data_IF_538425903823
#
_entry.id   IF_538425903823
#
_cell.length_a   1.000
_cell.length_b   1.000
_cell.length_c   1.000
_cell.angle_alpha   90.00
_cell.angle_beta   90.00
_cell.angle_gamma   90.00
#
_symmetry.space_group_name_H-M   'P 1'
#
loop_
_entity.id
_entity.type
_entity.pdbx_description
1 polymer ?
#
# COMPACT_ATOMS: atom_id res chain seq x y z
N UNK A 1 -13.47 -7.78 24.92
CA UNK A 1 -12.75 -7.11 23.50
C UNK A 1 -11.30 -7.35 23.19
N UNK A 2 -11.39 -8.81 22.20
CA UNK A 2 -10.41 -9.32 21.70
C UNK A 2 -9.73 -8.25 21.05
N UNK A 3 -8.33 -7.92 21.36
CA UNK A 3 -7.68 -6.78 20.24
C UNK A 3 -6.91 -7.62 19.32
N UNK A 4 -7.04 -6.56 18.65
CA UNK A 4 -6.65 -6.89 16.57
C UNK A 4 -5.46 -7.46 16.56
N UNK A 5 -4.46 -6.72 17.99
CA UNK A 5 -3.31 -7.46 17.81
C UNK A 5 -2.86 -8.85 18.01
N UNK A 6 -4.22 -9.54 19.07
CA UNK A 6 -3.99 -10.88 19.22
C UNK A 6 -4.39 -11.64 18.69
N UNK A 7 -5.55 -11.03 17.63
CA UNK A 7 -5.62 -12.06 16.61
C UNK A 7 -4.66 -12.09 15.48
N UNK A 8 -3.83 -11.31 15.39
CA UNK A 8 -2.55 -11.00 14.41
C UNK A 8 -1.39 -12.37 15.16
N UNK A 9 -1.21 -12.22 16.06
CA UNK A 9 -0.07 -12.80 16.91
C UNK A 9 -1.05 -14.24 16.73
N UNK A 10 -2.13 -14.60 16.70
CA UNK A 10 -2.56 -15.98 16.67
C UNK A 10 -2.44 -16.15 15.53
N UNK A 11 -2.76 -15.88 14.56
CA UNK A 11 -2.73 -16.36 13.31
C UNK A 11 -1.23 -16.15 12.48
N UNK A 12 -0.17 -15.44 13.57
CA UNK A 12 1.24 -15.58 12.87
C UNK A 12 1.67 -16.85 13.25
N UNK A 13 1.00 -17.36 14.45
CA UNK A 13 1.53 -18.63 15.58
C UNK A 13 1.11 -19.73 14.78
N UNK A 14 -0.39 -19.59 14.16
CA UNK A 14 -0.62 -20.89 13.01
C UNK A 14 -0.33 -20.97 11.76
N UNK A 15 0.39 -20.05 11.15
CA UNK A 15 1.31 -20.47 9.92
C UNK A 15 2.71 -20.12 10.28
N UNK A 16 2.95 -20.68 11.61
CA UNK A 16 4.89 -20.47 11.96
C UNK A 16 4.46 -22.00 12.28
N UNK A 17 3.50 -22.50 12.98
CA UNK A 17 3.38 -23.91 13.47
C UNK A 17 3.85 -25.02 12.34
N UNK A 18 3.68 -25.02 11.04
CA UNK A 18 3.61 -25.24 10.26
C UNK A 18 5.24 -25.93 9.94
N UNK A 19 5.90 -24.62 10.16
CA UNK A 19 7.23 -24.97 10.24
C UNK A 19 8.03 -25.19 11.53
N UNK A 20 7.55 -25.40 12.74
CA UNK A 20 8.31 -25.51 13.82
C UNK A 20 9.59 -24.42 14.02
N UNK A 21 9.21 -22.97 13.71
CA UNK A 21 10.07 -22.05 13.79
C UNK A 21 10.09 -21.09 14.80
N UNK A 22 9.51 -21.77 16.01
CA UNK A 22 9.74 -20.87 16.94
C UNK A 22 11.45 -20.73 17.35
N UNK A 23 11.86 -19.38 18.24
CA UNK A 23 13.31 -19.61 18.93
C UNK A 23 12.83 -20.39 20.36
N UNK A 24 13.07 -21.60 20.19
CA UNK A 24 13.02 -22.76 20.90
C UNK A 24 14.21 -22.59 22.34
N UNK A 25 13.28 -22.95 23.01
CA UNK A 25 14.63 -24.03 24.32
C UNK A 25 15.90 -24.01 24.00
N UNK A 26 15.87 -24.77 22.84
CA UNK A 26 17.61 -25.71 22.28
C UNK A 26 17.80 -24.31 21.95
N UNK A 27 17.56 -23.69 21.21
CA UNK A 27 18.72 -22.71 20.31
C UNK A 27 19.12 -22.18 21.60
N UNK A 28 18.29 -21.36 22.61
CA UNK A 28 19.15 -20.82 23.72
C UNK A 28 19.54 -21.90 24.37
N UNK A 29 19.53 -22.68 24.88
CA UNK A 29 20.54 -23.81 25.21
C UNK A 29 21.65 -23.65 24.65
N UNK A 30 21.58 -24.07 23.77
CA UNK A 30 22.73 -24.09 22.45
C UNK A 30 23.78 -22.83 22.81
N UNK A 31 23.29 -21.89 22.61
CA UNK A 31 23.98 -20.52 22.87
C UNK A 31 24.38 -20.00 24.25
N UNK A 32 23.67 -20.68 25.05
CA UNK A 32 24.15 -20.30 26.42
C UNK A 32 24.84 -21.56 26.73
N UNK A 33 25.18 -22.61 26.27
CA UNK A 33 26.02 -23.71 27.06
C UNK A 33 27.01 -23.52 25.65
N UNK A 34 27.45 -23.05 25.13
CA UNK A 34 28.28 -22.73 23.61
C UNK A 34 29.35 -21.52 24.27
N UNK A 35 28.15 -20.40 25.32
CA UNK A 35 28.69 -19.37 25.90
C UNK A 35 29.99 -19.98 27.01
N UNK A 36 29.04 -20.66 27.85
CA UNK A 36 29.61 -21.47 29.13
C UNK A 36 30.50 -21.98 29.00
N UNK A 37 30.91 -22.77 27.92
CA UNK A 37 32.27 -23.77 27.23
C UNK A 37 33.14 -22.68 26.78
N UNK A 38 33.08 -21.70 26.19
CA UNK A 38 34.09 -20.71 25.58
C UNK A 38 34.60 -20.13 27.23
N UNK A 39 33.54 -19.74 28.42
CA UNK A 39 33.94 -18.79 29.20
C UNK A 39 35.00 -19.91 30.04
N UNK A 40 34.56 -21.31 30.32
CA UNK A 40 35.39 -22.58 31.13
C UNK A 40 36.73 -22.80 30.26
N UNK A 41 36.91 -22.49 28.71
CA UNK A 41 37.93 -22.82 28.27
C UNK A 41 38.94 -21.24 28.37
N UNK A 42 38.20 -20.13 28.76
CA UNK A 42 39.08 -19.17 28.46
C UNK A 42 39.96 -19.18 30.12
N UNK A 43 38.68 -19.56 30.98
CA UNK A 43 39.15 -19.83 32.33
C UNK A 43 40.46 -20.55 32.90
N UNK A 44 40.58 -22.44 31.71
CA UNK A 44 41.56 -23.07 31.85
C UNK A 44 42.99 -22.57 31.06
N UNK A 45 42.49 -21.31 30.11
CA UNK A 45 43.95 -21.40 29.23
C UNK A 45 44.36 -19.88 29.99
N UNK A 46 43.79 -19.54 31.46
CA UNK A 46 44.58 -18.27 31.79
C UNK A 46 45.23 -19.00 33.40
N UNK A 47 44.31 -20.10 33.75
CA UNK A 47 44.58 -20.75 35.10
C UNK A 47 44.76 -22.11 34.81
N UNK A 48 45.82 -23.16 33.91
CA UNK A 48 45.84 -24.11 33.71
C UNK A 48 45.97 -25.15 35.00
N UNK A 49 45.01 -26.25 34.89
CA UNK A 49 44.80 -26.99 36.11
C UNK A 49 46.48 -28.18 36.46
N UNK A 50 47.00 -28.06 37.36
CA UNK A 50 48.20 -28.84 37.71
C UNK A 50 48.37 -30.58 37.77
N UNK A 51 46.89 -31.45 37.66
CA UNK A 51 46.83 -32.65 37.72
C UNK A 51 47.25 -33.16 36.34
N UNK A 52 47.42 -32.58 35.22
CA UNK A 52 47.87 -32.38 33.51
C UNK A 52 49.46 -31.62 33.15
N UNK A 53 49.71 -32.03 32.25
CA UNK A 53 50.91 -31.00 31.42
C UNK A 53 50.14 -29.34 31.82
N UNK A 54 50.58 -28.32 31.50
CA UNK A 54 50.07 -27.23 31.92
C UNK A 54 50.00 -26.66 30.46
N UNK A 55 51.18 -27.05 29.40
CA UNK A 55 50.83 -27.06 28.01
C UNK A 55 49.53 -27.75 26.90
N UNK A 56 48.94 -28.91 27.74
CA UNK A 56 48.40 -29.77 26.76
C UNK A 56 46.94 -29.34 27.54
N UNK A 57 46.75 -29.09 28.99
CA UNK A 57 45.70 -28.43 29.21
C UNK A 57 45.20 -26.94 28.51
N UNK A 58 46.05 -26.08 28.10
CA UNK A 58 46.33 -25.01 27.50
C UNK A 58 45.47 -25.30 26.08
N UNK A 59 45.74 -26.23 25.40
CA UNK A 59 45.77 -26.88 23.93
C UNK A 59 44.26 -27.37 24.18
N UNK A 60 43.85 -27.94 25.09
CA UNK A 60 42.76 -28.96 25.18
C UNK A 60 41.82 -27.35 25.80
N UNK A 61 42.07 -26.85 26.27
CA UNK A 61 41.51 -25.28 26.28
C UNK A 61 40.93 -24.65 25.91
N UNK A 62 41.91 -24.09 24.65
CA UNK A 62 41.86 -23.81 23.33
C UNK A 62 40.58 -24.26 22.01
N UNK A 63 40.72 -26.06 22.57
CA UNK A 63 40.14 -26.52 21.31
C UNK A 63 38.24 -26.58 22.15
N UNK A 64 38.13 -26.16 23.32
CA UNK A 64 36.91 -26.31 24.13
C UNK A 64 36.14 -24.75 23.91
N UNK A 65 37.26 -23.93 23.76
CA UNK A 65 36.60 -22.62 23.35
C UNK A 65 36.39 -22.23 22.24
N UNK A 66 37.08 -22.96 20.95
CA UNK A 66 36.85 -23.01 19.49
C UNK A 66 35.32 -24.00 19.54
N UNK A 67 35.32 -24.68 20.23
CA UNK A 67 34.04 -25.80 20.20
C UNK A 67 32.63 -25.14 20.64
N UNK A 68 32.86 -24.49 21.56
CA UNK A 68 31.65 -23.37 22.25
C UNK A 68 31.58 -22.23 21.67
N UNK A 69 32.36 -21.75 21.24
CA UNK A 69 32.30 -20.15 19.96
C UNK A 69 31.18 -20.84 19.13
N UNK A 70 31.97 -22.08 18.15
CA UNK A 70 31.36 -23.04 17.03
C UNK A 70 29.71 -22.86 17.25
N UNK A 71 29.43 -23.57 18.49
CA UNK A 71 27.87 -24.02 19.28
C UNK A 71 27.43 -22.50 19.04
N UNK A 72 27.56 -21.78 20.51
CA UNK A 72 27.08 -20.25 20.02
C UNK A 72 26.56 -19.53 18.93
N UNK A 73 27.55 -19.78 17.78
CA UNK A 73 27.27 -18.76 16.95
C UNK A 73 26.56 -19.85 16.18
N UNK A 74 26.14 -21.34 15.95
CA UNK A 74 25.45 -21.56 15.45
C UNK A 74 23.78 -22.02 15.75
N UNK A 75 23.50 -21.52 17.33
CA UNK A 75 22.37 -21.35 18.04
C UNK A 75 21.81 -19.71 17.79
N UNK A 76 23.13 -18.87 17.51
CA UNK A 76 22.37 -17.51 17.24
C UNK A 76 21.86 -17.84 15.77
N UNK A 77 22.96 -18.14 14.32
CA UNK A 77 22.53 -18.39 13.33
C UNK A 77 21.22 -18.69 13.26
N UNK A 78 20.64 -19.90 13.23
CA UNK A 78 19.12 -20.55 13.44
C UNK A 78 18.50 -19.59 13.88
N UNK A 79 18.51 -19.02 15.26
CA UNK A 79 17.69 -17.90 16.07
C UNK A 79 17.44 -16.58 14.86
N UNK A 80 18.54 -16.22 14.15
CA UNK A 80 18.38 -15.03 13.40
C UNK A 80 17.43 -15.17 12.27
N UNK A 81 18.00 -16.54 11.36
CA UNK A 81 17.44 -16.92 10.27
C UNK A 81 15.60 -17.29 11.05
N UNK A 82 14.86 -17.40 12.16
CA UNK A 82 13.89 -17.66 12.47
C UNK A 82 13.14 -16.63 12.46
N UNK A 83 13.94 -15.21 13.19
CA UNK A 83 13.48 -14.12 13.32
C UNK A 83 13.33 -13.32 11.88
N UNK A 84 14.04 -13.65 10.79
CA UNK A 84 13.86 -13.14 9.62
C UNK A 84 12.64 -13.51 8.73
N UNK A 85 12.53 -15.01 9.37
CA UNK A 85 10.91 -15.43 8.38
C UNK A 85 10.18 -15.24 9.08
N UNK A 86 9.83 -15.17 10.42
CA UNK A 86 8.78 -14.28 11.51
C UNK A 86 8.65 -12.75 10.62
N UNK A 87 9.26 -12.25 11.15
CA UNK A 87 9.53 -10.67 10.24
C UNK A 87 9.25 -10.81 8.79
N UNK A 88 9.16 -11.47 8.04
CA UNK A 88 8.77 -11.89 6.51
C UNK A 88 7.01 -12.36 6.74
N UNK A 89 7.03 -13.29 7.22
CA UNK A 89 5.66 -13.63 7.52
C UNK A 89 4.51 -12.55 8.21
N UNK A 90 5.09 -12.01 9.22
CA UNK A 90 4.28 -10.62 9.34
C UNK A 90 4.15 -9.73 8.42
N UNK A 91 5.36 -9.71 7.87
CA UNK A 91 4.78 -8.15 6.27
C UNK A 91 3.97 -8.90 5.80
N UNK A 92 4.09 -9.75 5.06
CA UNK A 92 3.05 -10.61 4.14
C UNK A 92 1.81 -10.35 4.91
N UNK A 93 1.27 -10.64 6.09
CA UNK A 93 -0.12 -10.43 6.88
C UNK A 93 -0.33 -9.24 6.84
N UNK A 94 0.73 -8.07 6.95
CA UNK A 94 0.39 -6.67 7.10
C UNK A 94 0.10 -6.29 5.77
N UNK A 95 0.58 -7.05 4.82
CA UNK A 95 0.07 -6.67 3.34
C UNK A 95 -1.14 -7.37 2.70
N UNK A 96 -1.71 -8.17 3.57
CA UNK A 96 -3.12 -9.15 3.51
C UNK A 96 -4.07 -8.57 4.26
N UNK A 97 -4.33 -6.96 5.28
CA UNK A 97 -4.83 -6.37 5.61
C UNK A 97 -5.32 -5.52 4.51
N UNK A 98 -6.74 -5.94 4.66
CA UNK A 98 -8.05 -5.91 3.54
C UNK A 98 -8.53 -4.32 3.99
N UNK A 99 -7.58 -3.70 4.51
CA UNK A 99 -7.84 -2.05 5.21
C UNK A 99 -7.97 -1.08 3.76
N UNK A 100 -8.33 0.48 4.16
CA UNK A 100 -8.42 1.01 3.13
C UNK A 100 -6.63 1.47 2.29
N UNK A 101 -6.41 0.89 0.99
CA UNK A 101 -5.66 1.06 0.65
C UNK A 101 -4.54 2.74 0.73
N UNK A 102 -3.87 2.61 2.04
CA UNK A 102 -3.75 4.32 2.47
C UNK A 102 -2.34 4.53 1.18
N UNK A 103 -1.51 3.86 0.46
CA UNK A 103 -1.17 4.51 -0.85
C UNK A 103 -2.00 5.01 -1.77
N UNK A 104 -3.01 4.68 -2.19
CA UNK A 104 -3.88 4.84 -2.89
C UNK A 104 -4.78 6.11 -2.46
N UNK A 105 -5.14 6.41 -1.03
CA UNK A 105 -5.70 7.67 -0.55
C UNK A 105 -4.59 8.20 -0.47
N UNK A 106 -3.39 8.18 -0.13
CA UNK A 106 -1.91 9.29 -0.14
C UNK A 106 -1.90 9.90 -1.54
N UNK A 107 -2.00 9.02 -2.90
CA UNK A 107 -2.05 9.53 -4.26
C UNK A 107 -3.16 10.40 -4.62
N UNK A 108 -3.95 10.09 -4.09
CA UNK A 108 -5.64 10.79 -4.30
C UNK A 108 -5.07 12.44 -3.28
N UNK A 109 -4.72 12.32 -2.30
CA UNK A 109 -4.33 13.73 -1.60
C UNK A 109 -3.32 14.32 -2.53
N UNK A 110 -2.46 13.71 -2.91
CA UNK A 110 -1.36 14.41 -3.51
C UNK A 110 -1.48 15.03 -4.79
N UNK A 111 -2.35 14.50 -5.66
CA UNK A 111 -2.77 14.62 -6.96
C UNK A 111 -3.83 15.10 -7.62
N UNK A 112 -4.78 16.06 -6.70
CA UNK A 112 -6.39 16.10 -6.74
C UNK A 112 -6.82 16.58 -8.04
N UNK A 113 -6.02 17.06 -8.66
CA UNK A 113 -5.89 17.81 -9.77
C UNK A 113 -6.02 16.68 -11.04
N UNK A 114 -5.87 15.47 -10.84
CA UNK A 114 -5.33 14.40 -11.96
C UNK A 114 -6.25 13.79 -11.63
N UNK A 115 -6.99 13.85 -10.82
CA UNK A 115 -8.33 12.49 -9.91
C UNK A 115 -9.45 13.35 -10.39
N UNK A 116 -10.00 14.98 -10.36
CA UNK A 116 -10.14 15.48 -11.12
C UNK A 116 -10.89 16.06 -12.97
N UNK A 117 -9.55 15.45 -13.24
CA UNK A 117 -9.68 15.24 -14.83
C UNK A 117 -10.05 13.69 -15.24
N UNK A 118 -9.58 13.57 -14.45
CA UNK A 118 -10.88 11.77 -14.39
C UNK A 118 -12.35 11.81 -14.12
N UNK A 119 -13.04 12.68 -13.32
CA UNK A 119 -14.34 12.15 -13.22
C UNK A 119 -14.56 13.47 -14.14
N UNK A 120 -13.76 14.59 -15.30
CA UNK A 120 -14.39 15.20 -15.97
C UNK A 120 -14.83 14.40 -17.09
N UNK A 121 -13.52 13.43 -17.92
CA UNK A 121 -13.44 12.28 -18.81
C UNK A 121 -14.52 11.45 -18.79
N UNK A 122 -14.86 11.34 -17.24
CA UNK A 122 -16.22 10.23 -17.11
C UNK A 122 -17.20 10.78 -17.33
N UNK A 123 -17.77 12.06 -17.11
CA UNK A 123 -18.58 12.80 -17.37
C UNK A 123 -18.84 12.89 -19.18
N UNK A 124 -17.34 13.04 -20.11
CA UNK A 124 -17.38 13.25 -21.47
C UNK A 124 -17.71 11.88 -21.69
N UNK A 125 -18.00 11.12 -21.05
CA UNK A 125 -18.28 9.57 -21.65
C UNK A 125 -19.71 9.67 -21.87
N UNK A 126 -20.21 9.73 -20.14
CA UNK A 126 -21.50 9.31 -20.24
C UNK A 126 -22.69 10.55 -21.45
N UNK A 127 -22.04 11.36 -21.66
CA UNK A 127 -22.22 12.60 -22.71
C UNK A 127 -22.57 11.79 -24.11
N UNK A 128 -21.31 10.72 -24.10
CA UNK A 128 -20.68 10.35 -25.73
C UNK A 128 -22.30 9.98 -26.28
N UNK A 129 -23.40 9.79 -25.93
CA UNK A 129 -24.34 8.91 -26.90
C UNK A 129 -25.54 9.97 -26.18
N UNK A 130 -24.89 11.26 -25.78
CA UNK A 130 -26.47 12.32 -25.62
C UNK A 130 -27.35 12.56 -24.43
N UNK A 131 -26.82 11.33 -23.57
CA UNK A 131 -28.13 10.96 -22.61
C UNK A 131 -26.80 10.27 -21.05
N UNK A 132 -27.37 11.10 -20.28
CA UNK A 132 -27.18 10.52 -18.70
C UNK A 132 -27.86 9.51 -18.88
N UNK A 133 -27.95 7.96 -18.04
CA UNK A 133 -28.92 7.14 -17.20
C UNK A 133 -28.76 7.54 -15.92
N UNK A 134 -29.81 6.56 -15.59
CA UNK A 134 -29.64 6.97 -13.93
C UNK A 134 -28.47 6.07 -13.35
N UNK A 135 -28.07 4.95 -13.74
CA UNK A 135 -26.72 4.08 -13.59
C UNK A 135 -25.62 4.90 -13.65
N UNK A 136 -25.04 5.53 -14.86
CA UNK A 136 -24.58 6.49 -14.65
C UNK A 136 -24.18 7.95 -14.14
N UNK A 137 -25.20 8.26 -13.31
CA UNK A 137 -25.80 9.50 -13.07
C UNK A 137 -24.97 8.67 -10.96
N UNK A 138 -25.70 7.60 -10.81
CA UNK A 138 -25.21 7.09 -9.70
C UNK A 138 -23.57 6.90 -9.43
N UNK A 139 -22.91 5.94 -10.21
CA UNK A 139 -21.71 6.23 -10.99
C UNK A 139 -20.68 7.72 -10.89
N UNK A 140 -21.09 8.25 -11.03
CA UNK A 140 -20.79 9.66 -11.12
C UNK A 140 -20.68 10.37 -9.68
N UNK A 141 -21.89 10.36 -9.03
CA UNK A 141 -21.96 10.86 -7.46
C UNK A 141 -21.24 9.69 -6.57
N UNK A 142 -20.99 8.81 -6.72
CA UNK A 142 -19.90 7.77 -5.95
C UNK A 142 -18.49 8.39 -6.22
N UNK A 143 -18.22 9.27 -7.74
CA UNK A 143 -16.98 9.87 -7.75
C UNK A 143 -16.60 10.96 -7.10
N UNK A 144 -17.95 11.55 -6.82
CA UNK A 144 -17.81 13.14 -6.45
C UNK A 144 -17.64 13.21 -5.04
N UNK A 145 -18.68 11.93 -4.34
CA UNK A 145 -18.42 11.76 -2.59
C UNK A 145 -17.27 11.32 -2.63
N UNK A 146 -16.15 10.30 -3.43
CA UNK A 146 -14.65 10.14 -2.79
C UNK A 146 -14.07 10.82 -3.24
N UNK A 147 -14.17 11.94 -4.22
CA UNK A 147 -13.49 12.76 -4.45
C UNK A 147 -13.28 13.91 -3.56
N UNK A 148 -14.79 14.39 -2.46
CA UNK A 148 -15.30 15.67 -1.26
C UNK A 148 -15.53 16.31 -2.83
N UNK A 149 -15.77 16.43 -3.70
CA UNK A 149 -16.35 17.47 -4.62
C UNK A 149 -17.96 18.07 -4.41
N UNK A 150 -17.98 19.15 -4.33
CA UNK A 150 -19.39 19.79 -4.17
C UNK A 150 -20.24 19.81 -5.04
N UNK A 151 -21.72 19.39 -4.82
CA UNK A 151 -22.66 19.42 -5.93
C UNK A 151 -22.78 21.07 -6.87
N UNK A 152 -22.20 22.07 -6.26
CA UNK A 152 -22.08 23.09 -7.06
C UNK A 152 -20.47 22.49 -8.22
N UNK A 153 -19.37 22.11 -7.72
CA UNK A 153 -18.41 22.35 -8.30
C UNK A 153 -18.80 20.79 -9.53
N UNK A 154 -19.39 19.86 -9.20
CA UNK A 154 -19.52 19.25 -9.67
C UNK A 154 -20.66 19.32 -11.11
N UNK A 155 -21.58 20.14 -10.82
CA UNK A 155 -22.14 21.02 -12.13
C UNK A 155 -21.80 21.89 -13.14
N UNK A 156 -20.61 22.13 -12.15
CA UNK A 156 -20.00 23.03 -13.57
C UNK A 156 -18.91 22.35 -14.52
N UNK A 157 -18.37 20.86 -13.44
CA UNK A 157 -17.78 19.86 -14.45
C UNK A 157 -18.75 19.10 -15.56
N UNK A 158 -19.91 19.32 -15.17
CA UNK A 158 -20.87 18.85 -15.98
C UNK A 158 -21.55 19.77 -17.34
N UNK A 159 -21.19 20.89 -17.15
CA UNK A 159 -21.35 21.81 -18.25
C UNK A 159 -19.92 21.69 -19.09
N UNK A 160 -18.94 21.74 -18.51
CA UNK A 160 -17.37 21.50 -19.55
C UNK A 160 -17.99 20.60 -19.96
N UNK A 161 -18.34 19.36 -19.56
CA UNK A 161 -17.95 17.72 -20.14
C UNK A 161 -19.34 18.36 -21.29
N UNK A 162 -20.52 18.43 -21.50
CA UNK A 162 -21.38 18.75 -22.29
C UNK A 162 -20.57 19.55 -23.38
N UNK A 163 -20.05 20.53 -23.07
CA UNK A 163 -19.79 21.72 -23.99
C UNK A 163 -18.35 20.96 -25.01
N UNK A 164 -17.74 20.01 -24.36
CA UNK A 164 -17.08 19.42 -24.59
C UNK A 164 -16.82 18.17 -25.66
N UNK A 165 -18.34 17.54 -25.15
CA UNK A 165 -18.68 16.79 -26.16
C UNK A 165 -19.30 16.85 -27.55
N UNK A 166 -20.07 18.08 -26.81
CA UNK A 166 -20.58 18.37 -28.70
C UNK A 166 -19.98 19.56 -29.17
N UNK A 167 -18.85 19.74 -28.56
CA UNK A 167 -17.98 20.26 -29.35
C UNK A 167 -16.71 19.95 -30.32
N UNK A 168 -17.15 18.18 -30.15
CA UNK A 168 -16.13 17.44 -30.77
C UNK A 168 -16.12 17.08 -32.19
N UNK A 169 -17.17 17.40 -32.58
CA UNK A 169 -17.69 16.72 -34.41
C UNK A 169 -17.13 18.17 -35.00
N UNK A 170 -17.33 19.72 -34.42
CA UNK A 170 -16.80 21.03 -35.01
C UNK A 170 -18.26 21.48 -35.66
N UNK A 171 -19.95 20.53 -35.27
CA UNK A 171 -20.82 21.72 -35.62
C UNK A 171 -22.15 21.35 -34.08
N UNK A 172 -22.41 22.41 -33.80
CA UNK A 172 -23.62 22.13 -32.84
C UNK A 172 -24.96 21.93 -33.47
N UNK A 173 -25.32 20.71 -33.06
CA UNK A 173 -26.61 20.41 -33.68
C UNK A 173 -27.84 21.05 -33.01
N UNK A 174 -28.80 21.41 -33.24
CA UNK A 174 -30.06 21.90 -32.40
C UNK A 174 -30.10 21.60 -31.34
N UNK A 175 -30.89 19.68 -30.89
CA UNK A 175 -30.39 19.22 -30.03
C UNK A 175 -29.67 19.58 -28.79
N UNK A 176 -28.21 19.04 -29.30
CA UNK A 176 -27.37 19.80 -28.03
C UNK A 176 -27.24 20.77 -28.03
N UNK A 177 -27.83 22.13 -28.90
CA UNK A 177 -28.23 23.98 -28.49
C UNK A 177 -29.04 23.42 -26.86
N UNK A 178 -30.27 22.48 -27.18
CA UNK A 178 -30.86 22.70 -26.08
C UNK A 178 -30.63 21.73 -24.74
N UNK A 179 -29.40 20.77 -25.19
CA UNK A 179 -28.82 20.17 -24.12
C UNK A 179 -27.76 20.92 -22.99
N UNK A 180 -26.88 21.49 -23.68
CA UNK A 180 -26.38 23.07 -23.05
C UNK A 180 -27.22 23.63 -22.38
N UNK A 181 -27.91 24.39 -22.82
CA UNK A 181 -28.75 24.90 -22.18
C UNK A 181 -29.49 24.62 -20.69
N UNK A 182 -29.96 23.71 -20.92
CA UNK A 182 -30.38 22.62 -19.91
C UNK A 182 -29.61 22.35 -18.71
N UNK A 183 -28.55 22.03 -18.38
CA UNK A 183 -27.42 22.01 -18.04
C UNK A 183 -26.81 22.81 -17.60
N UNK A 184 -26.91 24.00 -18.12
CA UNK A 184 -26.26 25.45 -17.70
C UNK A 184 -27.27 26.31 -17.15
N UNK A 185 -28.90 25.86 -17.08
CA UNK A 185 -29.85 26.57 -16.61
C UNK A 185 -29.47 25.85 -14.96
N UNK A 186 -28.89 24.10 -15.03
CA UNK A 186 -29.46 23.28 -13.55
C UNK A 186 -28.18 23.82 -13.45
N UNK A 187 -26.86 23.92 -13.50
CA UNK A 187 -26.19 24.17 -13.23
C UNK A 187 -26.14 25.83 -12.30
N UNK A 188 -27.23 26.50 -12.60
CA UNK A 188 -27.23 28.27 -12.39
C UNK A 188 -26.34 29.16 -13.21
N UNK A 189 -25.99 28.67 -14.13
CA UNK A 189 -24.72 29.38 -15.28
C UNK A 189 -25.06 30.03 -16.19
N UNK A 190 -24.85 31.43 -16.66
CA UNK A 190 -25.42 31.85 -17.93
C UNK A 190 -25.35 30.68 -19.31
N UNK A 191 -26.65 30.35 -19.81
CA UNK A 191 -27.01 29.47 -20.49
C UNK A 191 -26.84 29.88 -22.31
N UNK A 192 -26.76 31.74 -22.11
CA UNK A 192 -26.22 32.20 -23.31
C UNK A 192 -25.03 32.02 -23.25
N UNK A 193 -23.88 32.86 -22.51
CA UNK A 193 -22.32 32.54 -22.36
C UNK A 193 -21.82 31.16 -22.75
N UNK A 194 -22.61 29.80 -21.92
CA UNK A 194 -21.91 28.69 -22.40
C UNK A 194 -22.21 28.15 -23.79
N UNK A 195 -23.49 28.45 -24.29
CA UNK A 195 -23.86 28.11 -25.89
C UNK A 195 -23.03 29.12 -27.07
N UNK A 196 -22.22 30.59 -26.89
CA UNK A 196 -21.42 30.94 -27.71
C UNK A 196 -20.28 30.43 -27.17
N UNK A 197 -19.48 29.47 -26.05
CA UNK A 197 -18.40 29.31 -25.63
C UNK A 197 -18.26 28.16 -26.50
N UNK A 198 -19.39 27.08 -26.53
CA UNK A 198 -19.50 25.71 -27.26
C UNK A 198 -19.29 26.17 -28.98
N UNK A 199 -19.86 27.08 -29.26
CA UNK A 199 -19.92 27.53 -30.63
C UNK A 199 -18.57 27.91 -31.13
N UNK A 200 -17.76 28.75 -29.88
CA UNK A 200 -16.15 29.01 -30.90
C UNK A 200 -15.51 27.71 -30.35
N UNK A 201 -15.48 27.04 -29.76
CA UNK A 201 -14.86 26.12 -29.53
C UNK A 201 -14.73 24.83 -30.98
N UNK A 202 -15.99 24.55 -31.02
CA UNK A 202 -16.16 24.15 -32.31
C UNK A 202 -15.96 24.26 -33.76
N UNK A 203 -16.39 25.92 -33.67
CA UNK A 203 -15.18 26.43 -34.84
C UNK A 203 -13.62 26.36 -34.73
N UNK A 204 -13.02 25.90 -33.89
CA UNK A 204 -11.62 26.00 -33.85
C UNK A 204 -11.01 24.86 -33.96
N UNK A 205 -11.87 23.93 -33.58
CA UNK A 205 -11.66 22.65 -33.63
C UNK A 205 -11.58 22.08 -35.21
N UNK A 206 -12.55 22.74 -35.97
CA UNK A 206 -13.58 22.53 -37.42
C UNK A 206 -11.71 23.40 -38.36
N UNK A 207 -11.37 23.97 -37.88
CA UNK A 207 -10.24 24.86 -38.17
C UNK A 207 -8.83 23.70 -38.27
N UNK A 208 -8.51 22.52 -37.83
CA UNK A 208 -7.22 22.36 -37.41
C UNK A 208 -7.09 20.73 -38.96
#
# INVERSE_FOLDING_TARGET
MRNMADDVESMVEERLSVFQDEPDLNDWVEVMCGAAMAVLGIFHLVEPWEFVNPDIMRWFAAAVIAAGAVWAGHGLKDMAVKEVRRSIAILDMSQMDDGPNHGLIRDVLLNPDAYRSFLLESYEAAWEDGIITEEELAELKSFQDALGITDEEAAQMNVDAVVKSASKDGEISEDEEELIKKVAEEAGVDSEEVLEEAKSKAKKGSKK
#
